data_IF_375924685379
#
_entry.id   IF_375924685379
#
_cell.length_a   1.000
_cell.length_b   1.000
_cell.length_c   1.000
_cell.angle_alpha   90.00
_cell.angle_beta   90.00
_cell.angle_gamma   90.00
#
_symmetry.space_group_name_H-M   'P 1'
#
loop_
_entity.id
_entity.type
_entity.pdbx_description
1 polymer ?
#
# COMPACT_ATOMS: atom_id res chain seq x y z
N UNK A 1 -0.41 -50.65 41.23
CA UNK A 1 -0.68 -49.99 42.59
C UNK A 1 0.57 -49.44 43.07
N UNK A 2 1.04 -48.20 43.41
CA UNK A 2 0.43 -46.92 43.34
C UNK A 2 1.69 -45.99 43.69
N UNK A 3 2.25 -45.14 43.45
CA UNK A 3 3.05 -43.63 43.82
C UNK A 3 2.22 -42.67 43.72
N UNK A 4 1.77 -41.76 45.12
CA UNK A 4 1.38 -40.58 45.16
C UNK A 4 2.64 -39.28 45.28
N UNK A 5 2.40 -38.99 44.94
CA UNK A 5 3.28 -37.20 45.12
C UNK A 5 2.94 -36.47 44.90
N UNK A 6 2.18 -35.41 45.45
CA UNK A 6 2.28 -33.59 45.91
C UNK A 6 2.82 -32.66 44.27
N UNK A 7 1.28 -32.13 44.98
CA UNK A 7 1.07 -30.80 44.20
C UNK A 7 2.10 -29.96 44.39
N UNK A 8 2.53 -29.26 42.93
CA UNK A 8 3.66 -28.42 42.82
C UNK A 8 2.50 -27.15 42.00
N UNK A 9 2.07 -26.21 42.63
CA UNK A 9 1.57 -25.21 41.77
C UNK A 9 2.71 -24.89 40.59
N UNK A 10 2.03 -24.18 39.06
CA UNK A 10 2.71 -23.87 38.34
C UNK A 10 3.27 -22.30 38.72
N UNK A 11 3.69 -21.93 39.07
CA UNK A 11 3.78 -20.34 39.90
C UNK A 11 4.13 -19.99 38.25
N UNK A 12 3.61 -18.51 38.24
CA UNK A 12 3.52 -17.76 37.21
C UNK A 12 4.71 -17.75 36.29
N UNK A 13 4.69 -17.57 34.82
CA UNK A 13 5.52 -17.16 34.24
C UNK A 13 4.64 -16.09 33.08
N UNK A 14 4.60 -14.95 33.05
CA UNK A 14 4.45 -13.97 32.05
C UNK A 14 5.34 -14.55 30.91
N UNK A 15 4.14 -14.69 29.46
CA UNK A 15 4.76 -15.66 28.06
C UNK A 15 3.89 -14.81 27.12
N UNK A 16 4.15 -14.19 26.39
CA UNK A 16 3.16 -13.62 25.75
C UNK A 16 2.52 -14.38 24.91
N UNK A 17 1.27 -13.57 25.04
CA UNK A 17 -0.54 -14.54 24.26
C UNK A 17 -0.10 -15.18 22.79
N UNK A 18 0.10 -16.48 23.14
CA UNK A 18 -0.12 -17.47 22.46
C UNK A 18 -0.92 -17.68 21.22
N UNK A 19 -0.63 -16.77 19.70
CA UNK A 19 -1.53 -16.49 18.82
C UNK A 19 -2.65 -17.53 18.63
N UNK A 20 -3.88 -17.52 18.96
CA UNK A 20 -4.95 -18.42 19.35
C UNK A 20 -5.06 -19.22 18.11
N UNK A 21 -4.92 -20.26 17.95
CA UNK A 21 -5.34 -21.49 16.55
C UNK A 21 -6.57 -20.82 15.91
N UNK A 22 -6.31 -20.29 14.73
CA UNK A 22 -7.29 -20.12 14.00
C UNK A 22 -7.91 -21.68 12.86
N UNK A 23 -8.78 -22.21 13.73
CA UNK A 23 -9.50 -23.50 13.18
C UNK A 23 -10.07 -23.01 11.55
N UNK A 24 -10.69 -21.70 11.81
CA UNK A 24 -11.36 -21.78 10.30
C UNK A 24 -10.26 -21.36 9.43
N UNK A 25 -9.84 -22.09 8.07
CA UNK A 25 -9.60 -21.48 7.38
C UNK A 25 -10.19 -21.60 5.86
N UNK A 26 -10.52 -19.86 6.15
CA UNK A 26 -11.94 -19.22 5.49
C UNK A 26 -11.29 -18.79 3.72
N UNK A 27 -12.08 -18.76 3.21
CA UNK A 27 -12.18 -18.57 1.67
C UNK A 27 -11.26 -17.42 1.63
N UNK A 28 -10.29 -17.25 2.08
CA UNK A 28 -9.63 -15.96 2.07
C UNK A 28 -8.46 -15.47 0.70
N UNK A 29 -8.15 -14.97 -0.16
CA UNK A 29 -6.91 -14.91 -1.16
C UNK A 29 -5.84 -14.77 -0.23
N UNK A 30 -4.98 -15.65 -0.40
CA UNK A 30 -3.42 -15.36 0.13
C UNK A 30 -2.64 -13.77 0.50
N UNK A 31 -2.27 -13.98 1.60
CA UNK A 31 -2.01 -12.61 1.71
C UNK A 31 -0.96 -11.84 0.91
N UNK A 32 -1.17 -10.87 0.35
CA UNK A 32 0.07 -10.04 -0.56
C UNK A 32 0.98 -9.59 0.17
N UNK A 33 2.16 -10.11 -0.38
CA UNK A 33 3.22 -8.80 -0.19
C UNK A 33 3.62 -7.74 -0.10
N UNK A 34 3.23 -6.63 0.27
CA UNK A 34 3.31 -5.66 -0.25
C UNK A 34 4.70 -5.02 0.40
N UNK A 35 5.14 -4.23 -0.67
CA UNK A 35 6.57 -3.61 -0.34
C UNK A 35 6.47 -2.24 0.60
N UNK A 36 7.10 -1.98 1.08
CA UNK A 36 7.02 -0.89 2.43
C UNK A 36 8.36 0.03 1.91
N UNK A 37 9.41 -0.26 1.09
CA UNK A 37 10.34 0.31 0.62
C UNK A 37 10.19 0.53 -0.35
N UNK A 38 10.24 1.89 -1.50
CA UNK A 38 10.71 2.62 -2.64
C UNK A 38 12.14 1.68 -3.10
N UNK A 39 11.84 0.83 -4.02
CA UNK A 39 13.24 0.73 -4.83
C UNK A 39 13.21 1.47 -5.92
N UNK A 40 14.27 1.50 -6.99
CA UNK A 40 15.16 2.69 -7.72
C UNK A 40 13.55 1.70 -9.10
N UNK A 41 13.18 0.81 -9.25
CA UNK A 41 12.80 0.11 -10.22
C UNK A 41 11.03 0.62 -10.08
N UNK A 42 10.46 0.97 -8.52
CA UNK A 42 9.33 0.79 -8.54
C UNK A 42 8.87 2.52 -8.33
N UNK A 43 9.63 3.17 -8.36
CA UNK A 43 9.98 4.60 -8.47
C UNK A 43 9.64 5.09 -9.87
N UNK A 44 10.51 4.43 -10.67
CA UNK A 44 10.65 4.49 -11.95
C UNK A 44 9.27 4.14 -12.87
N UNK A 45 8.61 3.11 -12.43
CA UNK A 45 7.03 2.65 -12.89
C UNK A 45 5.87 3.74 -12.15
N UNK A 46 6.02 3.92 -10.73
CA UNK A 46 5.21 4.88 -10.07
C UNK A 46 5.48 6.15 -11.01
N UNK A 47 6.43 6.79 -11.55
CA UNK A 47 6.49 8.31 -11.94
C UNK A 47 5.65 8.07 -13.87
N UNK A 48 5.92 7.11 -14.19
CA UNK A 48 5.16 6.33 -15.32
C UNK A 48 4.30 6.06 -15.80
N UNK A 49 3.45 5.26 -14.65
CA UNK A 49 2.66 4.71 -14.69
C UNK A 49 1.46 5.55 -14.05
N UNK A 50 1.49 6.00 -12.53
CA UNK A 50 -0.13 7.08 -11.93
C UNK A 50 -0.11 8.36 -12.81
N UNK A 51 0.50 9.19 -13.67
CA UNK A 51 -0.54 9.87 -14.29
C UNK A 51 -1.22 9.19 -15.40
N UNK A 52 -0.75 8.07 -16.04
CA UNK A 52 -1.45 7.75 -17.12
C UNK A 52 -2.66 7.29 -16.68
N UNK A 53 -3.35 7.06 -15.44
CA UNK A 53 -4.40 6.58 -14.53
C UNK A 53 -5.48 7.50 -14.29
N UNK A 54 -6.78 7.17 -15.16
CA UNK A 54 -7.55 8.27 -14.79
C UNK A 54 -8.67 8.34 -13.54
N UNK A 55 -8.41 7.06 -12.42
CA UNK A 55 -8.45 7.12 -11.35
C UNK A 55 -7.08 6.82 -10.76
N UNK A 56 -6.73 7.68 -9.48
CA UNK A 56 -5.62 7.87 -8.72
C UNK A 56 -6.36 7.70 -6.94
N UNK A 57 -5.66 6.78 -6.63
CA UNK A 57 -6.17 6.77 -5.08
C UNK A 57 -5.19 5.66 -4.41
N UNK A 58 -5.26 5.44 -3.16
CA UNK A 58 -4.54 4.57 -2.22
C UNK A 58 -4.54 2.90 -2.57
N UNK A 59 -5.89 2.95 -2.73
CA UNK A 59 -5.87 1.59 -3.28
C UNK A 59 -5.72 1.04 -4.42
N UNK A 60 -5.86 1.64 -5.40
CA UNK A 60 -5.51 1.29 -7.28
C UNK A 60 -4.04 1.17 -7.37
N UNK A 61 -3.09 1.90 -6.29
CA UNK A 61 -1.85 2.08 -6.05
C UNK A 61 -1.73 0.80 -5.53
N UNK A 62 -2.12 0.17 -4.18
CA UNK A 62 -1.72 -0.84 -3.79
C UNK A 62 -1.83 -2.21 -4.60
N UNK A 63 -3.17 -2.36 -5.17
CA UNK A 63 -3.18 -3.36 -5.85
C UNK A 63 -2.25 -3.48 -7.27
N UNK A 64 -2.37 -2.11 -8.43
CA UNK A 64 -1.46 -2.38 -9.15
C UNK A 64 -0.25 -2.23 -8.97
N UNK A 65 0.79 -1.49 -8.27
CA UNK A 65 2.00 -1.50 -7.53
C UNK A 65 2.81 -2.51 -6.34
N UNK A 66 1.78 -3.20 -5.76
CA UNK A 66 1.66 -3.77 -4.86
C UNK A 66 2.95 -2.90 -3.28
N UNK A 67 2.42 -1.78 -3.50
CA UNK A 67 3.09 -1.01 -2.07
C UNK A 67 2.22 -1.09 -1.25
N UNK A 68 2.61 -0.55 -0.26
CA UNK A 68 1.74 -0.15 1.25
C UNK A 68 0.96 0.66 1.49
N UNK A 69 0.05 1.01 1.80
CA UNK A 69 -1.08 2.27 1.79
C UNK A 69 -0.45 3.52 2.51
N UNK A 70 0.47 2.98 3.48
CA UNK A 70 1.29 4.48 4.31
C UNK A 70 1.92 4.73 2.96
N UNK A 71 2.70 4.26 2.17
CA UNK A 71 4.02 4.75 1.14
C UNK A 71 3.24 5.17 -0.12
N UNK A 72 1.49 4.36 -0.52
CA UNK A 72 0.89 4.99 -1.47
C UNK A 72 0.33 6.65 -1.19
N UNK A 73 -0.01 6.64 0.00
CA UNK A 73 -0.54 8.01 0.76
C UNK A 73 0.92 9.04 0.76
N UNK A 74 2.38 8.68 0.88
CA UNK A 74 3.34 9.47 0.46
C UNK A 74 3.60 9.60 -0.71
N UNK A 75 3.35 8.91 -1.55
CA UNK A 75 3.94 9.25 -3.05
C UNK A 75 2.66 9.72 -3.52
N UNK A 76 1.61 10.18 -3.54
CA UNK A 76 0.51 10.87 -3.88
C UNK A 76 0.87 11.98 -3.24
N UNK A 77 1.15 12.39 -2.29
CA UNK A 77 1.58 13.49 -1.59
C UNK A 77 2.80 14.25 -2.63
N UNK A 78 3.78 13.61 -2.63
CA UNK A 78 5.02 14.19 -3.56
C UNK A 78 4.26 13.97 -5.12
N UNK A 79 3.70 13.21 -5.68
CA UNK A 79 3.21 13.78 -7.31
C UNK A 79 2.31 14.93 -7.21
N UNK A 80 1.35 15.44 -6.33
CA UNK A 80 0.73 16.32 -5.87
C UNK A 80 1.74 17.21 -6.18
N UNK A 81 2.85 17.78 -5.39
CA UNK A 81 3.91 18.39 -5.47
C UNK A 81 4.37 18.56 -6.38
N UNK A 82 4.93 17.52 -7.26
CA UNK A 82 5.21 18.03 -8.72
C UNK A 82 4.41 18.45 -9.65
N UNK A 83 2.94 18.15 -9.10
CA UNK A 83 2.07 18.62 -10.50
C UNK A 83 1.49 17.39 -11.35
N UNK A 84 2.15 16.18 -11.30
CA UNK A 84 1.50 15.47 -12.27
C UNK A 84 -0.12 14.46 -12.04
N UNK A 85 -0.60 14.91 -10.44
CA UNK A 85 -2.17 14.39 -10.46
C UNK A 85 -2.37 15.44 -9.88
N UNK A 86 -3.99 15.85 -9.77
CA UNK A 86 -4.70 16.85 -9.37
C UNK A 86 -5.68 16.19 -8.20
N UNK A 87 -6.26 16.46 -7.03
CA UNK A 87 -6.74 16.70 -6.27
C UNK A 87 -8.78 16.88 -6.85
N UNK A 88 -9.10 15.70 -6.85
CA UNK A 88 -10.95 15.79 -7.10
C UNK A 88 -11.40 16.03 -5.91
N UNK A 89 -11.47 15.17 -4.86
CA UNK A 89 -12.04 15.16 -3.72
C UNK A 89 -10.86 14.38 -2.32
N UNK A 90 -10.60 14.87 -1.16
CA UNK A 90 -10.06 14.93 -0.09
C UNK A 90 -10.77 14.72 0.76
N UNK A 91 -11.01 13.70 1.30
CA UNK A 91 -11.69 12.98 2.50
C UNK A 91 -10.63 12.03 3.27
N UNK A 92 -11.23 12.51 5.03
CA UNK A 92 -10.54 11.20 5.58
C UNK A 92 -10.15 9.66 5.59
N UNK A 93 -11.59 9.44 5.17
CA UNK A 93 -11.88 7.87 4.38
C UNK A 93 -11.88 7.92 2.70
N UNK A 94 -11.35 9.23 2.22
CA UNK A 94 -11.09 8.60 0.66
C UNK A 94 -10.47 9.61 -0.22
N UNK A 95 -9.43 9.18 -0.85
CA UNK A 95 -8.57 10.09 -1.38
C UNK A 95 -8.97 9.96 -2.94
N UNK A 96 -9.40 11.20 -3.75
CA UNK A 96 -10.18 11.24 -4.94
C UNK A 96 -9.01 12.14 -5.79
N UNK A 97 -7.90 11.22 -6.35
CA UNK A 97 -7.14 12.41 -7.95
C UNK A 97 -7.28 12.07 -8.80
N UNK A 98 -6.98 12.38 -9.66
CA UNK A 98 -6.74 12.58 -11.46
C UNK A 98 -5.74 13.23 -12.05
N UNK A 99 -5.66 12.36 -13.12
CA UNK A 99 -4.30 12.83 -13.80
C UNK A 99 -4.34 14.53 -14.10
N UNK A 100 -3.31 15.25 -14.36
CA UNK A 100 -3.50 16.23 -14.84
C UNK A 100 -3.38 16.58 -16.26
N UNK A 101 -4.68 16.57 -16.77
CA UNK A 101 -4.92 16.83 -18.29
C UNK A 101 -3.98 18.19 -19.06
N UNK A 102 -3.43 18.88 -18.19
CA UNK A 102 -2.89 20.47 -19.37
C UNK A 102 -0.81 19.60 -19.50
N UNK A 103 -0.57 18.72 -18.63
CA UNK A 103 0.99 18.12 -18.34
C UNK A 103 1.08 17.16 -19.71
N UNK A 104 0.20 16.43 -19.78
CA UNK A 104 -0.01 15.81 -21.34
C UNK A 104 0.56 16.34 -22.78
N UNK A 105 -0.46 17.97 -22.30
CA UNK A 105 -0.26 18.62 -23.61
C UNK A 105 0.79 19.14 -24.19
N UNK A 106 1.61 19.51 -22.74
CA UNK A 106 3.01 20.14 -22.77
C UNK A 106 4.01 18.94 -23.26
N UNK A 107 3.53 17.77 -22.57
CA UNK A 107 4.36 16.51 -23.02
C UNK A 107 4.44 15.87 -24.92
N UNK A 108 3.27 16.20 -24.82
CA UNK A 108 3.17 15.92 -26.70
C UNK A 108 4.13 16.98 -27.25
N UNK A 109 2.90 18.08 -26.81
CA UNK A 109 3.93 19.44 -27.70
C UNK A 109 5.13 19.72 -27.79
N UNK A 110 6.11 19.32 -26.38
CA UNK A 110 7.69 19.11 -26.50
C UNK A 110 8.35 17.65 -27.51
N UNK A 111 7.61 16.77 -27.80
CA UNK A 111 7.81 15.94 -28.73
C UNK A 111 7.56 15.90 -30.40
N UNK A 112 6.76 16.92 -30.36
CA UNK A 112 6.15 16.98 -32.12
C UNK A 112 7.17 18.68 -32.22
N UNK A 113 8.08 19.22 -31.54
CA UNK A 113 8.85 19.98 -31.41
C UNK A 113 10.31 19.33 -31.63
N UNK A 114 10.49 18.45 -31.04
CA UNK A 114 12.05 17.40 -30.97
C UNK A 114 11.66 16.84 -32.84
N UNK A 115 10.92 16.38 -33.20
CA UNK A 115 10.78 15.75 -34.61
C UNK A 115 10.62 16.47 -35.59
#
# INVERSE_FOLDING_TARGET
MAKKDVAAKPSSSSGGKAKKKKWSKGKVKDKANNAVILDKTTYDKLMKEVPTYKLVSPSVLVDRLRINGSLARAAIRELVNMGHIVPVSTHGAQWIYTRATGVEEEKKAKKEAEE
#
